data_IF_645445926629
#
_entry.id   IF_645445926629
#
_cell.length_a   1.000
_cell.length_b   1.000
_cell.length_c   1.000
_cell.angle_alpha   90.00
_cell.angle_beta   90.00
_cell.angle_gamma   90.00
#
_symmetry.space_group_name_H-M   'P 1'
#
loop_
_entity.id
_entity.type
_entity.pdbx_description
1 polymer ?
#
# COMPACT_ATOMS: atom_id res chain seq x y z
N UNK A 1 -35.07 -9.25 -8.41
CA UNK A 1 -34.60 -9.60 -7.52
C UNK A 1 -33.75 -7.83 -6.77
N UNK A 2 -34.24 -7.07 -5.97
CA UNK A 2 -33.90 -5.60 -5.88
C UNK A 2 -31.93 -5.43 -5.83
N UNK A 3 -31.64 -4.81 -7.11
CA UNK A 3 -30.22 -4.59 -7.39
C UNK A 3 -29.47 -4.21 -6.45
N UNK A 4 -30.24 -3.32 -5.81
CA UNK A 4 -29.12 -2.14 -4.27
C UNK A 4 -29.33 -3.29 -3.23
N UNK A 5 -30.09 -4.33 -3.15
CA UNK A 5 -30.17 -4.72 -1.71
C UNK A 5 -29.34 -5.84 -2.02
N UNK A 6 -28.92 -6.26 -3.22
CA UNK A 6 -27.97 -7.21 -3.26
C UNK A 6 -26.93 -6.65 -3.21
N UNK A 7 -26.64 -5.29 -3.59
CA UNK A 7 -25.08 -4.71 -3.54
C UNK A 7 -25.01 -4.18 -2.39
N UNK A 8 -25.77 -4.04 -1.69
CA UNK A 8 -25.50 -3.68 -0.34
C UNK A 8 -25.75 -5.20 1.25
N UNK A 9 -26.04 -5.91 0.64
CA UNK A 9 -25.52 -7.33 1.22
C UNK A 9 -23.95 -7.61 1.19
N UNK A 10 -23.58 -7.61 -0.15
CA UNK A 10 -22.05 -7.64 -0.40
C UNK A 10 -21.32 -6.82 -0.17
N UNK A 11 -21.83 -5.50 -0.06
CA UNK A 11 -20.57 -4.52 1.29
C UNK A 11 -20.90 -5.01 2.27
N UNK A 12 -21.84 -5.18 2.96
CA UNK A 12 -21.61 -5.40 4.62
C UNK A 12 -21.08 -6.89 4.62
N UNK A 13 -21.17 -8.12 3.51
CA UNK A 13 -20.10 -9.05 3.51
C UNK A 13 -18.82 -8.73 3.38
N UNK A 14 -18.60 -8.09 2.91
CA UNK A 14 -17.36 -7.44 2.35
C UNK A 14 -16.71 -6.47 3.79
N UNK A 15 -17.33 -6.14 4.34
CA UNK A 15 -16.98 -4.98 5.55
C UNK A 15 -16.66 -6.12 6.69
N UNK A 16 -18.00 -6.92 7.31
CA UNK A 16 -18.01 -7.58 8.38
C UNK A 16 -17.18 -9.14 8.72
N UNK A 17 -17.53 -9.81 7.29
CA UNK A 17 -16.85 -11.29 7.17
C UNK A 17 -15.41 -11.09 6.68
N UNK A 18 -15.28 -10.22 5.37
CA UNK A 18 -13.61 -10.14 5.15
C UNK A 18 -12.87 -9.24 5.42
N UNK A 19 -13.55 -8.25 6.42
CA UNK A 19 -12.47 -6.99 6.84
C UNK A 19 -12.11 -6.32 6.46
N UNK A 20 -12.37 -5.90 4.67
CA UNK A 20 -12.08 -5.23 4.17
C UNK A 20 -11.82 -3.89 3.94
N UNK A 21 -10.92 -2.75 3.59
CA UNK A 21 -10.70 -1.25 4.25
C UNK A 21 -11.79 -0.65 2.90
N UNK A 22 -12.51 0.51 3.90
CA UNK A 22 -12.98 1.34 3.16
C UNK A 22 -12.63 1.43 1.87
N UNK A 23 -11.33 1.73 1.03
CA UNK A 23 -11.01 1.68 -0.27
C UNK A 23 -11.24 0.61 -1.02
N UNK A 24 -11.44 -0.76 -0.92
CA UNK A 24 -11.41 -1.76 -1.41
C UNK A 24 -12.97 -1.95 -1.67
N UNK A 25 -13.96 -1.75 -0.49
CA UNK A 25 -15.33 -1.77 -0.95
C UNK A 25 -16.38 -0.87 -1.38
N UNK A 26 -15.41 0.41 -1.75
CA UNK A 26 -15.78 1.45 -2.62
C UNK A 26 -15.28 1.33 -4.03
N UNK A 27 -14.40 0.47 -3.93
CA UNK A 27 -14.40 0.23 -5.40
C UNK A 27 -15.03 -0.66 -6.14
N UNK A 28 -15.18 -1.88 -5.25
CA UNK A 28 -15.58 -2.74 -5.61
C UNK A 28 -17.28 -2.50 -5.69
N UNK A 29 -18.23 -1.57 -4.93
CA UNK A 29 -19.23 -0.76 -5.33
C UNK A 29 -19.53 -0.04 -6.58
N UNK A 30 -18.17 0.63 -7.07
CA UNK A 30 -18.51 1.78 -7.95
C UNK A 30 -18.23 0.17 -9.24
N UNK A 31 -17.52 -0.39 -9.35
CA UNK A 31 -17.55 -1.65 -10.19
C UNK A 31 -18.50 -2.18 -10.55
N UNK A 32 -19.34 -2.43 -9.31
CA UNK A 32 -20.89 -3.08 -9.60
C UNK A 32 -21.96 -2.47 -9.98
N UNK A 33 -22.09 -0.78 -9.61
CA UNK A 33 -22.70 -0.01 -10.24
C UNK A 33 -22.36 0.19 -11.43
N UNK A 34 -21.49 0.05 -12.10
CA UNK A 34 -20.85 0.62 -13.49
C UNK A 34 -21.45 -0.81 -14.30
N UNK A 35 -21.55 -2.04 -13.44
CA UNK A 35 -21.85 -3.25 -14.24
C UNK A 35 -23.70 -2.95 -14.42
N UNK A 36 -24.01 -2.96 -13.69
CA UNK A 36 -25.87 -2.32 -13.57
C UNK A 36 -25.56 -1.22 -14.47
N UNK A 37 -24.95 -0.31 -14.54
CA UNK A 37 -25.42 0.32 -15.76
C UNK A 37 -25.37 -0.32 -17.20
N UNK A 38 -24.23 -0.97 -17.36
CA UNK A 38 -24.02 -1.91 -18.36
C UNK A 38 -25.62 -2.88 -18.72
N UNK A 39 -26.21 -3.08 -17.30
CA UNK A 39 -26.96 -4.41 -17.87
C UNK A 39 -28.22 -3.84 -18.41
N UNK A 40 -28.71 -2.40 -17.99
CA UNK A 40 -29.65 -2.00 -18.17
C UNK A 40 -29.82 -1.72 -19.60
N UNK A 41 -28.45 -0.77 -20.42
CA UNK A 41 -28.02 -0.62 -21.56
C UNK A 41 -28.71 -1.60 -22.48
N UNK A 42 -28.30 -2.98 -22.30
CA UNK A 42 -27.71 -4.25 -22.87
C UNK A 42 -29.48 -5.02 -22.32
N UNK A 43 -30.86 -3.99 -21.82
CA UNK A 43 -31.76 -4.71 -21.64
C UNK A 43 -31.84 -5.79 -20.63
N UNK A 44 -30.92 -6.35 -20.13
CA UNK A 44 -30.70 -7.10 -19.21
C UNK A 44 -31.84 -7.06 -17.88
N UNK A 45 -32.85 -7.78 -18.02
CA UNK A 45 -33.59 -7.50 -16.87
C UNK A 45 -33.07 -7.88 -15.32
N UNK A 46 -32.25 -8.99 -15.21
CA UNK A 46 -31.84 -9.39 -13.50
C UNK A 46 -30.24 -9.86 -13.90
N UNK A 47 -30.08 -10.16 -12.73
CA UNK A 47 -28.44 -10.39 -12.68
C UNK A 47 -28.45 -12.03 -12.87
N UNK A 48 -29.73 -12.94 -12.90
CA UNK A 48 -29.65 -14.04 -13.13
C UNK A 48 -29.65 -14.87 -14.70
N UNK A 49 -30.39 -13.41 -15.57
CA UNK A 49 -30.20 -13.49 -16.73
C UNK A 49 -29.02 -13.15 -17.95
N UNK A 50 -28.07 -13.15 -16.89
CA UNK A 50 -26.61 -12.57 -17.65
C UNK A 50 -26.13 -13.72 -17.68
N UNK A 51 -25.62 -14.13 -19.43
CA UNK A 51 -24.89 -14.99 -19.59
C UNK A 51 -23.31 -14.84 -19.86
N UNK A 52 -22.58 -15.59 -20.22
CA UNK A 52 -21.42 -15.73 -20.89
C UNK A 52 -20.86 -14.71 -21.79
N UNK A 53 -21.80 -14.70 -22.60
CA UNK A 53 -21.89 -13.55 -24.05
C UNK A 53 -21.68 -11.96 -23.60
N UNK A 54 -22.78 -12.00 -22.55
CA UNK A 54 -23.11 -10.61 -21.98
C UNK A 54 -21.43 -10.44 -20.93
N UNK A 55 -20.94 -10.88 -20.69
CA UNK A 55 -19.82 -10.90 -19.76
C UNK A 55 -18.66 -10.65 -20.53
N UNK A 56 -18.34 -10.83 -22.26
CA UNK A 56 -17.50 -10.91 -23.05
C UNK A 56 -17.91 -9.46 -23.72
N UNK A 57 -19.44 -9.26 -24.00
CA UNK A 57 -19.82 -7.87 -24.47
C UNK A 57 -19.34 -6.95 -23.24
N UNK A 58 -19.56 -6.74 -21.96
CA UNK A 58 -19.01 -5.90 -20.89
C UNK A 58 -17.93 -6.05 -21.05
N UNK A 59 -16.57 -6.78 -21.26
CA UNK A 59 -15.33 -6.63 -21.55
C UNK A 59 -14.84 -5.64 -22.26
N UNK A 60 -15.77 -6.13 -24.07
CA UNK A 60 -15.56 -5.66 -24.97
C UNK A 60 -15.72 -3.94 -24.94
N UNK A 61 -16.68 -3.52 -24.00
CA UNK A 61 -16.98 -2.23 -23.50
C UNK A 61 -16.16 -1.30 -22.88
N UNK A 62 -15.27 -2.15 -22.01
CA UNK A 62 -14.14 -1.67 -21.24
C UNK A 62 -12.79 -1.62 -21.87
N UNK A 63 -12.81 -1.99 -22.85
CA UNK A 63 -11.61 -2.14 -24.00
C UNK A 63 -11.98 -0.69 -24.79
N UNK A 64 -12.85 -0.68 -25.31
CA UNK A 64 -13.83 0.24 -26.14
C UNK A 64 -13.59 1.34 -25.44
N UNK A 65 -13.59 1.87 -24.27
CA UNK A 65 -13.33 2.74 -23.21
C UNK A 65 -12.02 2.95 -23.19
N UNK A 66 -11.12 2.39 -23.76
CA UNK A 66 -9.27 3.03 -23.65
C UNK A 66 -8.70 2.69 -22.43
N UNK A 67 -9.82 1.62 -21.43
CA UNK A 67 -9.28 0.84 -20.02
C UNK A 67 -7.96 0.45 -19.90
N UNK A 68 -6.88 0.38 -19.01
CA UNK A 68 -6.19 -0.46 -18.83
C UNK A 68 -6.44 -1.23 -18.64
N UNK A 69 -5.59 -2.41 -19.06
CA UNK A 69 -5.55 -3.78 -18.58
C UNK A 69 -5.66 -4.11 -17.15
N UNK A 70 -4.99 -3.75 -16.00
CA UNK A 70 -5.04 -3.66 -14.91
C UNK A 70 -6.58 -3.25 -14.14
N UNK A 71 -6.61 -2.53 -14.79
CA UNK A 71 -8.20 -1.90 -14.29
C UNK A 71 -9.12 -2.65 -15.07
N UNK A 72 -9.62 -3.34 -16.14
CA UNK A 72 -10.08 -4.47 -16.75
C UNK A 72 -9.98 -5.52 -15.64
N UNK A 73 -8.84 -5.84 -15.45
CA UNK A 73 -8.96 -7.39 -14.61
C UNK A 73 -9.14 -7.08 -12.94
N UNK A 74 -9.10 -5.77 -12.60
CA UNK A 74 -9.81 -6.11 -11.44
C UNK A 74 -11.52 -5.43 -11.49
N UNK A 75 -12.24 -4.71 -12.14
CA UNK A 75 -13.11 -4.76 -12.63
C UNK A 75 -13.96 -5.82 -13.12
N UNK A 76 -13.37 -7.15 -13.52
CA UNK A 76 -13.88 -8.15 -13.28
C UNK A 76 -13.69 -9.08 -12.28
N UNK A 77 -12.91 -9.11 -11.94
CA UNK A 77 -12.29 -9.71 -10.57
C UNK A 77 -13.43 -9.26 -9.22
N UNK A 78 -13.61 -7.97 -10.00
CA UNK A 78 -14.62 -7.42 -8.43
C UNK A 78 -15.85 -8.00 -8.85
N UNK A 79 -16.82 -8.27 -10.04
CA UNK A 79 -17.90 -8.58 -10.24
C UNK A 79 -17.76 -10.03 -10.02
N UNK A 80 -16.81 -10.70 -10.17
CA UNK A 80 -16.58 -12.09 -9.71
C UNK A 80 -16.74 -12.69 -8.52
N UNK A 81 -16.52 -11.77 -7.54
CA UNK A 81 -16.31 -11.53 -6.27
C UNK A 81 -17.51 -11.39 -5.59
N UNK A 82 -18.58 -10.62 -6.61
CA UNK A 82 -19.97 -10.43 -6.39
C UNK A 82 -20.65 -11.63 -6.87
N UNK A 83 -20.82 -11.91 -7.80
CA UNK A 83 -21.39 -13.59 -8.07
C UNK A 83 -21.08 -14.27 -7.21
N UNK A 84 -19.59 -14.63 -6.98
CA UNK A 84 -19.26 -16.03 -6.27
C UNK A 84 -20.21 -15.64 -4.39
N UNK A 85 -20.91 -14.63 -4.41
CA UNK A 85 -21.46 -13.96 -3.09
C UNK A 85 -22.22 -14.31 -3.22
N UNK A 86 -23.29 -13.96 -4.53
CA UNK A 86 -24.29 -14.50 -4.31
C UNK A 86 -24.84 -15.82 -4.66
N UNK A 87 -24.19 -16.70 -5.31
CA UNK A 87 -23.93 -17.95 -5.43
C UNK A 87 -24.44 -18.57 -3.98
N UNK A 88 -23.60 -18.36 -3.43
CA UNK A 88 -23.03 -18.67 -1.80
C UNK A 88 -24.63 -18.63 -1.46
N UNK A 89 -25.25 -17.61 -1.08
CA UNK A 89 -26.52 -17.10 -1.04
C UNK A 89 -27.82 -17.65 -1.68
N UNK A 90 -27.04 -18.71 -2.42
CA UNK A 90 -28.02 -19.36 -3.17
C UNK A 90 -29.44 -18.73 -4.40
N UNK A 91 -28.75 -17.51 -4.48
CA UNK A 91 -29.53 -16.31 -4.85
C UNK A 91 -29.05 -16.67 -6.58
N UNK A 92 -28.11 -16.94 -7.07
CA UNK A 92 -27.60 -17.21 -8.32
C UNK A 92 -27.15 -19.03 -8.34
N UNK A 93 -27.30 -19.93 -9.79
CA UNK A 93 -26.74 -20.86 -9.77
C UNK A 93 -25.56 -20.76 -10.42
N UNK A 94 -25.33 -20.06 -11.33
CA UNK A 94 -23.87 -20.03 -12.14
C UNK A 94 -23.37 -18.06 -12.26
N UNK A 95 -22.30 -18.20 -12.08
CA UNK A 95 -21.40 -17.18 -12.49
C UNK A 95 -20.94 -17.12 -13.89
N UNK A 96 -21.66 -16.17 -14.75
CA UNK A 96 -21.33 -16.11 -15.98
C UNK A 96 -19.83 -15.30 -16.38
N UNK A 97 -18.92 -14.65 -15.28
CA UNK A 97 -17.55 -14.22 -15.37
C UNK A 97 -16.77 -15.11 -15.00
N UNK A 98 -17.01 -16.37 -14.99
CA UNK A 98 -15.84 -17.77 -14.10
C UNK A 98 -14.80 -17.91 -15.33
N UNK A 99 -15.52 -18.03 -16.67
CA UNK A 99 -15.08 -18.46 -17.86
C UNK A 99 -14.55 -17.16 -18.70
N UNK A 100 -14.38 -16.00 -18.30
CA UNK A 100 -13.96 -14.99 -18.83
C UNK A 100 -12.03 -14.84 -18.90
N UNK A 101 -11.76 -15.22 -19.80
CA UNK A 101 -9.77 -14.81 -19.73
C UNK A 101 -9.51 -13.82 -19.66
N UNK A 102 -9.22 -13.21 -19.00
CA UNK A 102 -8.32 -12.36 -18.64
C UNK A 102 -6.51 -12.53 -18.87
N UNK A 103 -6.17 -11.21 -19.87
CA UNK A 103 -5.17 -11.41 -20.19
C UNK A 103 -4.15 -11.18 -19.29
N UNK A 104 -3.38 -12.52 -19.45
CA UNK A 104 -1.79 -12.17 -18.48
C UNK A 104 -1.70 -11.58 -18.54
N UNK A 105 -1.15 -11.21 -16.74
CA UNK A 105 -0.55 -9.93 -16.71
C UNK A 105 1.05 -9.78 -17.17
N UNK A 106 1.28 -8.79 -17.82
CA UNK A 106 2.75 -8.66 -18.20
C UNK A 106 3.47 -9.02 -16.91
N UNK A 107 4.49 -9.92 -17.03
CA UNK A 107 5.34 -10.08 -15.61
C UNK A 107 6.76 -9.07 -15.92
N UNK A 108 6.59 -7.36 -15.18
CA UNK A 108 7.73 -6.40 -15.80
C UNK A 108 8.17 -7.36 -14.38
N UNK A 109 9.44 -7.25 -14.52
CA UNK A 109 10.76 -7.68 -13.72
C UNK A 109 10.17 -6.46 -12.52
N UNK A 110 10.48 -6.76 -11.42
CA UNK A 110 10.27 -5.43 -10.27
C UNK A 110 11.31 -4.26 -10.60
N UNK A 111 11.23 -3.21 -10.49
CA UNK A 111 12.51 -2.85 -10.31
C UNK A 111 12.74 -2.26 -9.17
N UNK A 112 14.08 -2.54 -8.29
CA UNK A 112 14.66 -1.63 -7.91
C UNK A 112 15.52 -0.88 -7.86
N UNK A 113 15.79 0.03 -7.05
CA UNK A 113 16.79 1.27 -6.77
C UNK A 113 18.46 0.76 -6.74
N UNK A 114 19.32 1.13 -7.08
CA UNK A 114 20.75 0.67 -6.64
C UNK A 114 20.87 1.74 -5.78
N UNK A 115 22.05 0.89 -4.81
CA UNK A 115 22.46 1.74 -4.06
C UNK A 115 23.08 3.63 -4.17
N UNK A 116 23.57 3.95 -5.03
CA UNK A 116 24.12 5.24 -6.27
C UNK A 116 22.21 5.89 -6.29
N UNK A 117 21.48 4.99 -6.82
CA UNK A 117 20.16 5.79 -6.47
C UNK A 117 19.76 6.43 -5.84
N UNK A 118 19.91 5.15 -4.84
CA UNK A 118 19.29 6.04 -3.37
C UNK A 118 20.00 7.02 -2.75
N UNK A 119 21.09 7.05 -2.44
CA UNK A 119 22.11 8.13 -2.55
C UNK A 119 21.86 9.28 -3.21
N UNK A 120 21.61 9.47 -4.83
CA UNK A 120 21.11 10.45 -5.69
C UNK A 120 19.95 10.95 -4.97
N UNK A 121 19.09 10.18 -4.40
CA UNK A 121 17.53 10.88 -4.05
C UNK A 121 17.46 11.16 -2.02
N UNK A 122 18.78 11.07 -1.76
CA UNK A 122 18.97 11.70 -0.17
C UNK A 122 19.98 13.05 -0.77
N UNK A 123 20.32 13.15 -1.23
CA UNK A 123 21.26 14.46 -1.82
C UNK A 123 20.22 15.07 -2.62
N UNK A 124 19.21 14.78 -3.34
CA UNK A 124 17.86 15.49 -3.75
C UNK A 124 17.34 15.88 -2.70
N UNK A 125 16.93 15.37 -1.38
CA UNK A 125 16.85 16.04 -0.66
C UNK A 125 16.63 16.90 -0.21
N UNK A 126 18.14 17.52 0.38
CA UNK A 126 18.67 19.04 0.60
C UNK A 126 18.06 18.77 2.54
N UNK A 127 18.91 20.10 3.11
CA UNK A 127 19.17 20.29 4.14
C UNK A 127 19.01 21.71 5.43
N UNK A 128 18.53 22.06 4.07
CA UNK A 128 18.37 23.94 4.36
C UNK A 128 16.71 24.53 4.81
N UNK A 129 15.66 23.56 3.89
CA UNK A 129 14.63 24.35 4.49
C UNK A 129 14.00 23.20 6.03
N UNK A 130 13.39 23.69 6.71
CA UNK A 130 12.40 22.55 7.22
C UNK A 130 11.87 21.41 6.69
N UNK A 131 11.57 22.18 5.15
CA UNK A 131 10.56 20.86 4.35
C UNK A 131 11.97 19.88 3.64
N UNK A 132 12.82 20.38 3.40
CA UNK A 132 14.01 19.45 3.15
C UNK A 132 14.40 18.40 4.22
N UNK A 133 14.44 18.81 5.24
CA UNK A 133 14.75 18.06 6.80
C UNK A 133 13.41 17.21 6.58
N UNK A 134 12.66 17.23 6.83
CA UNK A 134 11.40 16.70 7.21
C UNK A 134 11.54 15.73 5.53
N UNK A 135 11.45 15.58 4.10
CA UNK A 135 11.84 14.75 3.64
C UNK A 135 12.92 13.94 3.36
N UNK A 136 13.79 14.47 3.73
CA UNK A 136 14.92 13.65 4.22
C UNK A 136 14.58 12.52 5.15
N UNK A 137 14.04 13.04 6.29
CA UNK A 137 13.94 11.73 7.71
C UNK A 137 12.60 11.50 6.95
N UNK A 138 11.57 11.99 5.92
CA UNK A 138 10.84 10.77 5.66
C UNK A 138 11.56 9.46 4.57
N UNK A 139 12.18 9.85 3.90
CA UNK A 139 12.68 8.91 2.71
C UNK A 139 13.63 8.28 3.53
N UNK A 140 15.00 8.31 4.15
CA UNK A 140 15.30 7.89 4.94
C UNK A 140 14.56 6.59 5.97
N UNK A 141 13.47 7.01 6.58
CA UNK A 141 12.89 6.37 7.41
C UNK A 141 12.00 5.27 6.18
N UNK A 142 11.51 5.48 5.20
CA UNK A 142 10.42 4.64 3.99
C UNK A 142 11.65 3.45 3.76
N UNK A 143 13.07 3.89 3.40
CA UNK A 143 14.31 3.16 3.02
C UNK A 143 14.64 2.27 3.93
N UNK A 144 14.81 2.60 5.15
CA UNK A 144 15.14 1.65 6.34
C UNK A 144 14.56 0.84 6.95
N UNK A 145 13.14 0.99 6.63
CA UNK A 145 11.98 0.22 7.08
C UNK A 145 11.25 -1.21 6.27
N UNK A 146 11.10 -0.12 4.77
CA UNK A 146 10.76 -0.53 4.18
C UNK A 146 8.86 -0.81 4.02
N UNK A 147 8.93 0.01 5.11
CA UNK A 147 6.94 0.56 5.34
C UNK A 147 6.37 0.75 4.17
N UNK A 148 4.61 0.82 4.40
CA UNK A 148 3.99 0.85 3.16
C UNK A 148 3.60 2.49 3.44
N UNK A 149 3.35 3.15 2.47
CA UNK A 149 3.06 4.41 2.49
C UNK A 149 2.02 4.82 3.54
N UNK A 150 0.78 4.31 3.48
CA UNK A 150 -0.33 4.12 4.27
C UNK A 150 0.12 4.02 5.88
N UNK A 151 1.14 2.94 6.05
CA UNK A 151 1.64 2.80 7.42
C UNK A 151 2.43 4.21 7.88
N UNK A 152 3.14 4.91 6.82
CA UNK A 152 3.94 5.77 6.91
C UNK A 152 3.38 7.29 8.17
N UNK A 153 2.18 7.41 6.61
CA UNK A 153 1.04 8.70 6.46
C UNK A 153 0.53 8.58 7.96
N UNK A 154 0.29 7.29 8.44
CA UNK A 154 -0.46 7.05 9.90
C UNK A 154 0.70 7.01 11.11
N UNK A 155 2.00 7.56 11.16
CA UNK A 155 2.90 7.17 12.07
C UNK A 155 2.84 8.41 13.07
N UNK A 156 2.24 8.33 14.61
CA UNK A 156 2.71 9.29 15.29
C UNK A 156 3.95 9.27 16.30
N UNK A 157 4.07 10.13 17.29
CA UNK A 157 5.49 10.41 17.74
C UNK A 157 5.58 8.71 19.07
N UNK A 158 4.43 8.77 19.35
CA UNK A 158 4.52 8.05 20.42
C UNK A 158 4.33 6.54 19.55
N UNK A 159 4.86 5.98 18.58
CA UNK A 159 4.96 5.27 17.66
C UNK A 159 6.63 4.82 18.18
N UNK A 160 7.34 5.73 18.26
CA UNK A 160 8.99 6.04 17.67
C UNK A 160 9.58 5.33 19.75
N UNK A 161 10.34 4.80 19.24
CA UNK A 161 11.47 4.40 20.57
C UNK A 161 13.04 4.64 19.89
N UNK A 162 13.66 5.42 20.35
CA UNK A 162 14.96 6.21 19.88
C UNK A 162 15.74 5.71 20.72
N UNK A 163 15.69 5.17 22.03
CA UNK A 163 16.17 4.33 22.81
C UNK A 163 17.17 2.79 22.10
N UNK A 164 15.58 1.99 21.66
CA UNK A 164 16.01 1.03 20.61
C UNK A 164 16.02 0.94 19.38
N UNK A 165 15.84 2.08 18.90
CA UNK A 165 15.71 2.63 17.16
C UNK A 165 14.82 1.69 16.73
N UNK A 166 13.35 1.49 16.87
CA UNK A 166 12.21 0.70 16.45
C UNK A 166 10.95 1.72 16.39
N UNK A 167 9.87 1.43 15.60
CA UNK A 167 8.55 2.06 15.78
C UNK A 167 7.91 0.65 15.33
N UNK A 168 6.74 1.11 16.51
CA UNK A 168 5.34 -0.12 16.26
C UNK A 168 4.39 0.38 14.74
N UNK A 169 5.04 -0.25 13.97
CA UNK A 169 3.44 -0.25 12.45
C UNK A 169 2.57 -0.70 12.52
N UNK A 170 1.55 0.22 12.14
CA UNK A 170 0.08 -0.49 12.22
C UNK A 170 -0.64 -1.07 10.81
N UNK A 171 -0.36 -2.06 10.74
CA UNK A 171 -0.53 -2.57 9.18
C UNK A 171 -2.19 -2.85 8.89
N UNK A 172 -2.83 -3.10 7.74
CA UNK A 172 -4.27 -3.85 7.63
C UNK A 172 -4.99 -5.00 8.47
N UNK A 173 -6.16 -4.11 9.02
CA UNK A 173 -6.85 -5.33 9.67
C UNK A 173 -6.06 -4.86 11.62
N UNK A 174 -5.58 -4.12 11.61
CA UNK A 174 -4.99 -3.63 13.11
C UNK A 174 -4.06 -4.23 13.62
N UNK A 175 -3.17 -4.97 12.51
CA UNK A 175 -1.65 -5.85 12.73
C UNK A 175 -1.11 -5.09 13.13
N UNK A 176 -0.11 -5.10 13.87
CA UNK A 176 0.93 -4.54 14.72
C UNK A 176 2.63 -5.29 14.34
N UNK A 177 3.11 -4.54 14.47
CA UNK A 177 4.85 -5.26 14.67
C UNK A 177 5.73 -3.93 14.25
N UNK A 178 6.62 -4.24 14.67
CA UNK A 178 8.10 -3.41 15.72
C UNK A 178 8.82 -3.75 14.71
N UNK A 179 9.39 -2.34 13.74
CA UNK A 179 10.62 -2.23 13.01
C UNK A 179 11.78 -1.25 13.54
N UNK A 180 12.96 -2.24 12.65
CA UNK A 180 14.01 -1.41 13.37
C UNK A 180 14.11 -0.62 12.56
N UNK A 181 14.94 0.98 12.74
CA UNK A 181 15.71 1.47 12.04
C UNK A 181 17.26 1.69 12.10
N UNK A 182 18.17 2.02 11.03
CA UNK A 182 19.37 2.09 11.23
C UNK A 182 19.95 3.44 12.09
N UNK A 183 20.87 4.05 12.26
CA UNK A 183 21.59 5.15 12.62
C UNK A 183 20.99 6.13 11.74
N UNK A 184 21.16 6.14 10.35
CA UNK A 184 20.97 7.24 9.19
C UNK A 184 19.32 7.89 9.66
N UNK A 185 18.43 6.98 9.68
CA UNK A 185 17.39 7.63 9.98
C UNK A 185 17.48 7.56 11.34
N UNK A 186 17.57 7.40 12.21
CA UNK A 186 17.51 7.77 13.26
C UNK A 186 17.56 9.12 13.58
N UNK A 187 19.14 9.78 13.22
CA UNK A 187 19.77 10.54 12.93
C UNK A 187 18.63 11.89 11.89
N UNK A 188 18.23 11.51 11.25
CA UNK A 188 17.43 11.75 10.30
C UNK A 188 15.96 12.27 10.98
N UNK A 189 15.43 11.41 11.50
CA UNK A 189 14.39 11.55 12.64
C UNK A 189 14.45 12.84 13.19
N UNK A 190 15.71 12.26 14.54
CA UNK A 190 15.80 13.48 15.52
C UNK A 190 16.14 14.81 15.36
N UNK A 191 16.47 15.03 14.29
CA UNK A 191 17.34 16.46 13.58
C UNK A 191 15.68 16.91 13.02
N UNK A 192 14.56 16.22 12.66
CA UNK A 192 13.86 16.55 12.03
C UNK A 192 12.64 16.68 12.76
N UNK A 193 12.78 16.16 13.97
CA UNK A 193 11.71 16.52 15.31
C UNK A 193 12.28 17.35 16.07
N UNK A 194 13.37 18.03 16.30
CA UNK A 194 13.70 18.80 16.92
C UNK A 194 14.27 19.89 16.37
N UNK A 195 14.29 20.19 15.01
CA UNK A 195 14.60 20.96 14.35
C UNK A 195 13.29 21.50 13.58
N UNK A 196 12.69 20.97 12.95
CA UNK A 196 11.71 21.10 11.72
C UNK A 196 10.36 21.06 12.20
N UNK A 197 10.48 19.94 12.76
CA UNK A 197 8.68 19.75 13.05
C UNK A 197 7.81 20.64 13.94
N UNK A 198 8.97 20.87 15.20
CA UNK A 198 9.10 22.55 15.78
C UNK A 198 8.47 23.40 14.67
N UNK A 199 8.79 23.75 14.15
CA UNK A 199 8.45 24.83 12.92
C UNK A 199 7.57 24.85 12.01
N UNK A 200 7.06 23.60 11.74
CA UNK A 200 6.13 23.21 11.11
C UNK A 200 5.00 22.94 11.70
N UNK A 201 4.82 22.69 13.32
CA UNK A 201 3.67 22.67 13.74
C UNK A 201 3.03 23.41 14.13
N UNK A 202 1.47 23.72 14.18
CA UNK A 202 0.81 24.95 14.21
C UNK A 202 -0.44 24.35 15.65
N UNK A 203 -0.51 23.33 15.77
CA UNK A 203 -1.05 22.89 17.23
C UNK A 203 -0.33 22.32 17.78
N UNK A 204 -0.53 22.31 19.01
CA UNK A 204 0.56 21.62 20.11
C UNK A 204 -0.12 20.34 20.49
N UNK A 205 -1.47 19.62 20.18
CA UNK A 205 -2.41 18.71 20.16
C UNK A 205 -1.58 17.84 18.95
N UNK A 206 -0.84 18.24 17.74
CA UNK A 206 -0.94 17.10 16.95
C UNK A 206 0.37 16.25 16.91
N UNK A 207 -0.13 15.13 16.69
CA UNK A 207 1.01 13.85 16.92
C UNK A 207 1.13 13.04 15.89
N UNK A 208 1.08 13.75 15.12
CA UNK A 208 1.45 12.83 13.53
C UNK A 208 2.48 12.97 13.56
N UNK A 209 3.78 12.18 13.33
CA UNK A 209 5.28 12.33 13.04
C UNK A 209 5.07 13.24 11.86
N UNK A 210 5.32 12.96 10.79
CA UNK A 210 5.37 13.50 9.36
C UNK A 210 4.34 14.69 9.20
N UNK A 211 4.82 15.92 9.35
CA UNK A 211 3.18 17.29 8.82
C UNK A 211 4.02 17.38 7.12
N UNK A 212 2.49 18.04 6.87
CA UNK A 212 2.97 18.71 6.04
C UNK A 212 3.40 20.39 5.94
N UNK A 213 3.63 21.05 4.77
CA UNK A 213 3.62 22.81 4.88
C UNK A 213 2.43 23.56 5.73
N UNK A 214 1.48 23.12 5.54
CA UNK A 214 0.28 23.26 6.59
C UNK A 214 0.52 23.83 8.01
N UNK A 215 1.47 22.22 8.25
CA UNK A 215 1.64 21.99 10.21
C UNK A 215 0.18 20.59 10.21
N UNK A 216 -0.14 20.12 9.12
CA UNK A 216 -1.34 19.09 9.50
C UNK A 216 -0.60 17.91 8.91
N UNK A 217 -1.17 17.12 9.59
CA UNK A 217 -0.35 15.92 9.18
C UNK A 217 0.06 15.82 7.28
N UNK A 218 0.59 14.59 7.37
CA UNK A 218 0.99 13.98 6.08
C UNK A 218 0.42 12.96 5.44
N UNK A 219 -0.24 13.21 4.24
CA UNK A 219 -1.45 12.50 3.82
C UNK A 219 -0.30 11.62 2.83
N UNK A 220 -0.68 10.67 2.25
CA UNK A 220 -0.06 8.95 1.63
C UNK A 220 -0.08 9.93 0.08
N UNK A 221 -1.25 10.79 -0.44
CA UNK A 221 -1.18 11.50 -1.75
C UNK A 221 0.46 12.64 -1.29
N UNK A 222 0.30 13.28 -0.30
CA UNK A 222 1.38 14.35 -0.12
C UNK A 222 2.80 13.32 -0.24
N UNK A 223 3.01 12.41 0.62
CA UNK A 223 4.23 11.48 0.02
C UNK A 223 4.80 10.63 -1.13
N UNK A 224 3.60 10.64 -2.12
CA UNK A 224 4.18 10.38 -2.72
C UNK A 224 3.93 11.35 -3.59
N UNK A 225 3.30 12.50 -3.63
CA UNK A 225 4.46 13.92 -4.41
C UNK A 225 5.69 14.14 -4.44
N UNK A 226 6.13 14.23 -2.62
CA UNK A 226 7.31 14.55 -2.79
C UNK A 226 8.14 13.62 -3.17
N UNK A 227 7.92 11.82 -2.97
CA UNK A 227 8.82 11.26 -3.53
C UNK A 227 9.15 11.05 -5.20
N UNK A 228 7.63 11.86 -5.98
CA UNK A 228 8.09 12.03 -7.40
C UNK A 228 9.05 13.53 -7.49
N UNK A 229 8.50 14.47 -7.05
CA UNK A 229 9.41 15.32 -6.92
C UNK A 229 10.97 15.33 -6.57
N UNK A 230 11.41 14.36 -5.55
CA UNK A 230 13.01 14.05 -5.63
C UNK A 230 13.44 13.87 -6.44
N UNK A 231 12.90 12.49 -7.48
CA UNK A 231 13.44 11.61 -8.45
C UNK A 231 13.63 12.95 -9.81
N UNK A 232 12.79 13.57 -9.60
CA UNK A 232 12.19 14.39 -11.03
C UNK A 232 14.10 15.58 -10.68
N UNK A 233 14.39 15.69 -9.46
CA UNK A 233 15.35 16.55 -8.86
C UNK A 233 16.34 16.32 -8.94
N UNK A 234 16.48 14.65 -9.06
CA UNK A 234 17.78 13.55 -8.85
C UNK A 234 17.97 13.11 -10.50
N UNK A 235 17.37 13.82 -11.29
CA UNK A 235 17.15 13.00 -12.90
C UNK A 235 17.60 11.90 -12.90
N UNK A 236 16.62 11.25 -11.92
CA UNK A 236 16.21 9.92 -12.80
C UNK A 236 15.19 9.64 -13.55
N UNK A 237 16.11 8.85 -14.55
CA UNK A 237 14.45 8.51 -15.56
C UNK A 237 13.56 7.48 -15.42
N UNK A 238 13.29 7.03 -14.19
CA UNK A 238 12.80 5.99 -13.91
C UNK A 238 10.93 7.02 -13.02
N UNK A 239 10.06 6.41 -13.14
CA UNK A 239 8.93 6.57 -12.77
C UNK A 239 9.04 6.01 -11.39
N UNK A 240 9.24 6.24 -10.00
CA UNK A 240 9.49 5.66 -8.65
C UNK A 240 7.09 5.42 -8.44
N UNK A 241 7.21 4.22 -8.10
CA UNK A 241 5.90 4.40 -7.17
C UNK A 241 6.27 3.80 -5.77
N UNK A 242 5.67 4.14 -4.71
CA UNK A 242 6.24 3.88 -3.52
C UNK A 242 6.49 2.39 -2.83
N UNK A 243 5.65 1.64 -3.49
CA UNK A 243 6.14 0.08 -3.43
C UNK A 243 7.51 -0.57 -3.85
N UNK A 244 8.46 0.41 -4.67
CA UNK A 244 9.64 0.35 -5.79
C UNK A 244 10.52 0.58 -4.31
N UNK A 245 10.60 1.40 -3.24
CA UNK A 245 11.22 1.70 -2.13
C UNK A 245 11.34 0.69 -1.34
N UNK A 246 10.36 0.10 -0.63
CA UNK A 246 9.80 -1.18 -0.01
C UNK A 246 10.52 -2.47 -0.80
N UNK A 247 10.08 -2.50 -2.20
CA UNK A 247 10.67 -3.78 -2.74
C UNK A 247 12.42 -3.59 -2.60
N UNK A 248 12.80 -2.09 -3.16
CA UNK A 248 14.29 -1.79 -2.69
C UNK A 248 15.24 -2.63 -1.58
N UNK A 249 14.54 -1.95 -0.38
CA UNK A 249 14.75 -2.85 0.51
C UNK A 249 14.39 -4.12 0.95
N UNK A 250 13.75 -4.67 0.94
CA UNK A 250 13.98 -6.19 0.23
C UNK A 250 14.96 -6.87 -0.35
N UNK A 251 15.12 -5.92 -1.58
CA UNK A 251 16.00 -6.43 -2.45
C UNK A 251 17.86 -6.72 -1.63
N UNK A 252 18.01 -5.49 -1.29
CA UNK A 252 19.25 -4.99 -0.92
C UNK A 252 19.58 -5.88 0.74
N UNK A 253 18.86 -6.40 1.44
CA UNK A 253 18.55 -7.34 2.68
C UNK A 253 18.65 -8.27 1.90
N UNK A 254 18.06 -8.72 0.84
CA UNK A 254 18.74 -10.41 0.53
C UNK A 254 19.74 -10.36 -0.22
N UNK A 255 20.46 -9.62 -0.84
CA UNK A 255 21.54 -9.65 -1.74
C UNK A 255 22.35 -9.31 -0.49
N UNK A 256 22.40 -8.67 0.45
CA UNK A 256 23.59 -9.10 1.60
C UNK A 256 23.16 -9.79 2.38
N UNK A 257 22.46 -10.73 2.21
CA UNK A 257 22.48 -12.55 2.70
C UNK A 257 21.22 -12.32 3.84
N UNK A 258 20.75 -11.62 3.74
CA UNK A 258 19.43 -11.33 5.34
C UNK A 258 18.29 -12.53 4.85
N UNK A 259 18.17 -13.60 5.92
CA UNK A 259 17.29 -14.94 5.24
C UNK A 259 15.67 -14.47 4.77
N UNK A 260 15.09 -14.64 3.84
CA UNK A 260 14.02 -14.56 3.27
C UNK A 260 12.74 -14.39 4.44
N UNK A 261 13.15 -15.03 5.58
CA UNK A 261 11.70 -15.21 6.30
C UNK A 261 12.22 -13.90 7.19
N UNK A 262 12.92 -13.70 7.89
CA UNK A 262 13.72 -12.78 8.71
C UNK A 262 12.28 -11.02 7.70
N UNK A 263 13.25 -10.78 6.40
CA UNK A 263 12.54 -10.13 5.50
C UNK A 263 11.01 -10.20 5.17
N UNK A 264 10.73 -11.02 5.46
CA UNK A 264 9.25 -11.06 5.32
C UNK A 264 8.46 -10.59 6.35
N UNK A 265 9.06 -10.90 7.70
CA UNK A 265 8.69 -10.81 9.19
C UNK A 265 8.87 -9.14 9.21
N UNK A 266 9.97 -8.59 8.64
CA UNK A 266 10.17 -7.18 8.71
C UNK A 266 9.34 -6.59 8.20
N UNK A 267 8.74 -6.91 6.75
CA UNK A 267 7.69 -6.37 5.97
C UNK A 267 6.51 -6.61 6.25
N UNK A 268 6.06 -7.53 7.36
CA UNK A 268 4.68 -7.68 8.34
C UNK A 268 3.86 -8.32 6.58
N UNK A 269 4.66 -9.48 6.19
CA UNK A 269 3.59 -10.09 5.21
C UNK A 269 2.56 -11.23 5.26
N UNK A 270 1.08 -10.78 5.31
CA UNK A 270 0.30 -11.95 6.03
C UNK A 270 -0.26 -13.40 5.42
N UNK A 271 0.52 -14.06 4.82
CA UNK A 271 0.72 -14.89 3.99
C UNK A 271 1.25 -16.04 4.94
N UNK A 272 1.83 -16.14 5.98
CA UNK A 272 1.64 -17.61 7.08
C UNK A 272 1.31 -17.27 8.17
N UNK A 273 0.35 -18.06 8.64
CA UNK A 273 -0.71 -18.67 9.69
C UNK A 273 0.05 -18.18 10.78
N UNK A 274 -0.48 -17.59 11.99
CA UNK A 274 -0.20 -17.62 12.84
C UNK A 274 0.13 -16.08 13.88
N UNK A 275 -0.79 -15.50 14.83
CA UNK A 275 -0.57 -14.35 15.41
C UNK A 275 0.71 -15.36 16.74
N UNK A 276 1.89 -15.07 15.82
CA UNK A 276 2.98 -15.23 16.65
C UNK A 276 3.22 -14.24 17.28
N UNK A 277 3.02 -14.17 19.04
CA UNK A 277 3.49 -13.38 19.71
C UNK A 277 4.70 -13.75 19.58
N UNK A 278 5.31 -11.88 19.18
CA UNK A 278 7.01 -11.13 19.27
C UNK A 278 7.08 -11.20 20.34
N UNK A 279 7.65 -12.42 20.87
CA UNK A 279 8.57 -12.33 21.90
C UNK A 279 9.90 -11.69 21.86
N UNK A 280 10.08 -10.88 22.83
CA UNK A 280 11.83 -10.27 23.15
C UNK A 280 13.01 -10.93 22.15
N UNK A 281 12.92 -12.26 22.64
CA UNK A 281 14.07 -13.27 21.80
C UNK A 281 13.60 -12.81 20.16
N UNK A 282 12.74 -12.69 19.66
CA UNK A 282 12.35 -12.39 18.33
C UNK A 282 12.60 -11.19 17.62
N UNK A 283 12.36 -10.12 18.02
CA UNK A 283 12.64 -8.94 18.20
C UNK A 283 14.38 -8.50 18.14
N UNK A 284 14.88 -9.17 18.95
CA UNK A 284 16.58 -8.79 18.85
C UNK A 284 17.41 -9.47 17.89
N UNK A 285 16.57 -10.82 17.29
CA UNK A 285 16.76 -11.57 16.49
C UNK A 285 16.83 -10.69 14.70
N UNK A 286 15.33 -10.51 14.63
CA UNK A 286 15.22 -9.41 13.71
C UNK A 286 15.88 -8.13 13.77
N UNK A 287 16.17 -7.68 14.85
CA UNK A 287 17.13 -6.17 14.28
C UNK A 287 18.63 -6.89 14.32
N UNK A 288 19.33 -7.36 14.73
CA UNK A 288 20.12 -8.22 14.57
C UNK A 288 20.60 -8.56 13.01
N UNK A 289 19.86 -9.29 12.59
CA UNK A 289 19.40 -9.41 10.89
C UNK A 289 19.21 -7.98 10.22
N UNK A 290 18.26 -7.03 10.71
CA UNK A 290 18.66 -5.66 10.01
C UNK A 290 19.94 -5.13 10.06
N UNK A 291 20.37 -5.22 11.68
CA UNK A 291 21.72 -4.15 11.72
C UNK A 291 23.33 -5.04 10.33
N UNK A 292 22.97 -6.22 10.32
CA UNK A 292 23.87 -7.05 9.29
C UNK A 292 23.56 -6.63 8.50
N UNK A 293 22.62 -6.55 7.74
CA UNK A 293 22.35 -6.52 6.44
C UNK A 293 21.69 -5.71 5.84
N UNK A 294 21.00 -4.60 6.32
CA UNK A 294 20.92 -3.11 5.37
C UNK A 294 22.28 -2.48 5.76
N UNK A 295 22.04 -1.67 4.18
CA UNK A 295 23.03 -0.77 3.79
C UNK A 295 23.45 0.61 4.76
N UNK A 296 22.21 1.02 5.31
CA UNK A 296 22.02 2.13 5.98
C UNK A 296 21.37 1.76 7.90
N UNK A 297 22.20 0.59 8.12
CA UNK A 297 21.77 0.39 9.66
C UNK A 297 22.66 0.99 10.56
#
# INVERSE_FOLDING_TARGET
>A
MNEEHSLQSFIDYLKIEKHYSSYTFEHYRHDIEEFYVFMKEQGIGSLKDVEYSDARLFLTKLHDQGLKRASVARKVSSIRSFYRFLNREARILENPFSYVNLPKREQRLPKFFYEEEIQALLDACGDSTPLEIRNRALFELLYATGMRVSECSGLTLDDLDFSLSILLVRGKGGKERYVPFGSFAHDALEEYINRSRTTLTKHASEKHLFLNHRGGPLTQRGIRLILTKLIDKASLTRKIHPHMLRHTFATHLLNNGADLRAVQDLLGHATLSSTQVYTHVSKDQLRKSYLAHHPRA
#
